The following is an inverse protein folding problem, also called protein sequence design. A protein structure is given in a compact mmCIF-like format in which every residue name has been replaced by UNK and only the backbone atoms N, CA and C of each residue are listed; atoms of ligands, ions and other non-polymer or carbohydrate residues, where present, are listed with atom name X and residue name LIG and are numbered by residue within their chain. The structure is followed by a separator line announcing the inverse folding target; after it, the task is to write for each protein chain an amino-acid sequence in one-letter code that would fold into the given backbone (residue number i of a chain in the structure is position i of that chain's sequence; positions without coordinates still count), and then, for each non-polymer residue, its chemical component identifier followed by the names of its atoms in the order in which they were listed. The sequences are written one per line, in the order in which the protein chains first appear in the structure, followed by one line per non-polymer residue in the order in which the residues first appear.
data_IF_126624561922
#
_entry.id   IF_126624561922
#
_cell.length_a   1.000
_cell.length_b   1.000
_cell.length_c   1.000
_cell.angle_alpha   90.00
_cell.angle_beta   90.00
_cell.angle_gamma   90.00
#
_symmetry.space_group_name_H-M   'P 1'
#
loop_
_entity.id
_entity.type
_entity.pdbx_description
1 polymer ?
#
# COMPACT_ATOMS: atom_id res chain seq x y z
N UNK A 1 -92.38 -30.69 -32.93
CA UNK A 1 -92.13 -30.71 -34.28
C UNK A 1 -91.02 -30.79 -34.88
N UNK A 2 -89.83 -32.25 -34.49
CA UNK A 2 -88.87 -32.16 -35.46
C UNK A 2 -87.61 -31.36 -35.39
N UNK A 3 -86.75 -31.33 -34.46
CA UNK A 3 -85.52 -32.05 -34.70
C UNK A 3 -84.72 -32.18 -35.74
N UNK A 4 -83.50 -31.50 -35.75
CA UNK A 4 -82.42 -32.51 -36.19
C UNK A 4 -80.61 -31.86 -35.40
N UNK A 5 -80.70 -33.13 -34.57
CA UNK A 5 -79.03 -32.92 -33.89
C UNK A 5 -78.03 -32.90 -35.58
N UNK A 6 -77.21 -31.81 -35.15
CA UNK A 6 -75.52 -32.17 -36.12
C UNK A 6 -74.85 -31.95 -35.04
N UNK A 7 -73.75 -33.44 -35.15
CA UNK A 7 -73.17 -33.55 -34.51
C UNK A 7 -71.77 -33.29 -35.20
N UNK A 8 -71.14 -32.13 -34.50
CA UNK A 8 -69.56 -31.67 -34.91
C UNK A 8 -68.73 -32.22 -34.25
N UNK A 9 -67.82 -33.09 -34.20
CA UNK A 9 -66.54 -34.30 -34.48
C UNK A 9 -65.87 -33.34 -34.62
N UNK A 10 -65.03 -32.60 -34.09
CA UNK A 10 -63.86 -31.98 -34.55
C UNK A 10 -62.40 -32.68 -34.61
N UNK A 11 -61.70 -33.16 -34.74
CA UNK A 11 -60.60 -34.11 -35.39
C UNK A 11 -59.59 -33.13 -35.03
N UNK A 12 -58.32 -33.57 -34.73
CA UNK A 12 -57.04 -32.99 -34.19
C UNK A 12 -56.41 -32.98 -35.11
N UNK A 13 -55.41 -32.27 -35.85
CA UNK A 13 -54.44 -31.78 -36.52
C UNK A 13 -53.44 -32.87 -36.67
N UNK A 14 -53.26 -33.96 -37.72
CA UNK A 14 -52.09 -35.05 -37.71
C UNK A 14 -50.90 -34.02 -38.01
N UNK A 15 -49.77 -33.69 -37.19
CA UNK A 15 -48.61 -33.54 -37.35
C UNK A 15 -48.08 -34.76 -37.96
N UNK A 16 -47.87 -34.55 -38.99
CA UNK A 16 -46.71 -35.68 -39.70
C UNK A 16 -46.32 -35.44 -40.82
N UNK A 17 -44.62 -34.92 -40.27
CA UNK A 17 -43.37 -34.71 -41.77
C UNK A 17 -43.07 -32.92 -40.72
N UNK A 18 -42.54 -33.62 -39.55
CA UNK A 18 -41.05 -32.74 -39.67
C UNK A 18 -39.73 -33.10 -39.58
N UNK A 19 -38.62 -33.38 -40.89
CA UNK A 19 -37.36 -34.64 -40.44
C UNK A 19 -36.74 -33.97 -39.10
N UNK A 20 -36.65 -34.82 -38.63
CA UNK A 20 -35.85 -35.15 -37.44
C UNK A 20 -34.39 -34.24 -37.13
N UNK A 21 -33.80 -34.29 -38.46
CA UNK A 21 -32.72 -33.26 -38.63
C UNK A 21 -33.09 -32.09 -38.30
N UNK A 22 -33.87 -31.48 -38.15
CA UNK A 22 -34.20 -29.55 -37.73
C UNK A 22 -34.13 -29.60 -36.80
N UNK A 23 -35.03 -30.67 -35.45
CA UNK A 23 -34.60 -30.78 -33.91
C UNK A 23 -33.12 -30.60 -33.74
N UNK A 24 -32.40 -31.64 -33.76
CA UNK A 24 -31.51 -32.07 -33.77
C UNK A 24 -29.90 -30.69 -34.11
N UNK A 25 -30.08 -30.08 -35.18
CA UNK A 25 -29.20 -29.15 -35.00
C UNK A 25 -29.75 -27.59 -34.35
N UNK A 26 -30.56 -27.89 -33.77
CA UNK A 26 -31.54 -26.59 -32.63
C UNK A 26 -31.11 -26.74 -31.60
N UNK A 27 -30.82 -28.00 -31.34
CA UNK A 27 -30.31 -29.13 -29.66
C UNK A 27 -28.84 -28.20 -29.87
N UNK A 28 -28.11 -28.95 -31.01
CA UNK A 28 -26.48 -28.07 -31.09
C UNK A 28 -25.98 -27.29 -30.91
N UNK A 29 -27.02 -26.19 -31.73
CA UNK A 29 -26.55 -25.21 -31.46
C UNK A 29 -26.74 -24.18 -30.33
N UNK A 30 -27.84 -24.54 -29.59
CA UNK A 30 -28.38 -24.02 -28.16
C UNK A 30 -27.16 -24.56 -27.06
N UNK A 31 -26.40 -26.21 -27.42
CA UNK A 31 -25.66 -26.76 -26.45
C UNK A 31 -24.07 -26.30 -27.17
N UNK A 32 -23.67 -25.34 -28.26
CA UNK A 32 -22.84 -24.12 -28.57
C UNK A 32 -22.77 -23.26 -27.74
N UNK A 33 -23.70 -22.89 -27.68
CA UNK A 33 -23.77 -21.13 -26.50
C UNK A 33 -23.78 -21.54 -25.67
N UNK A 34 -23.60 -22.66 -25.32
CA UNK A 34 -23.71 -22.66 -23.74
C UNK A 34 -22.00 -23.34 -23.55
N UNK A 35 -21.20 -23.33 -24.17
CA UNK A 35 -19.89 -23.61 -23.60
C UNK A 35 -19.34 -22.61 -24.35
N UNK A 36 -19.37 -21.49 -24.36
CA UNK A 36 -18.49 -20.04 -24.08
C UNK A 36 -18.73 -20.10 -22.98
N UNK A 37 -17.94 -20.78 -22.21
CA UNK A 37 -17.34 -20.70 -21.14
C UNK A 37 -17.57 -19.09 -20.32
N UNK A 38 -18.08 -18.33 -19.85
CA UNK A 38 -17.51 -17.26 -19.06
C UNK A 38 -16.31 -17.75 -18.13
N UNK A 39 -15.33 -17.40 -18.74
CA UNK A 39 -14.15 -17.48 -17.71
C UNK A 39 -14.21 -16.98 -16.50
N UNK A 40 -15.22 -17.53 -15.29
CA UNK A 40 -15.43 -17.35 -14.05
C UNK A 40 -14.31 -17.52 -13.10
N UNK A 41 -14.22 -16.09 -12.65
CA UNK A 41 -12.94 -16.31 -11.56
C UNK A 41 -13.39 -17.27 -10.48
N UNK A 42 -12.68 -18.19 -10.48
CA UNK A 42 -13.22 -19.11 -8.90
C UNK A 42 -12.87 -18.31 -7.86
N UNK A 43 -14.25 -18.30 -6.83
CA UNK A 43 -14.00 -18.13 -5.84
C UNK A 43 -13.42 -18.03 -4.81
N UNK A 44 -13.16 -16.77 -4.35
CA UNK A 44 -12.04 -16.81 -3.55
C UNK A 44 -12.06 -17.82 -2.41
N UNK A 45 -10.42 -18.39 -1.44
CA UNK A 45 -10.63 -19.27 -0.64
C UNK A 45 -10.73 -17.91 0.53
N UNK A 46 -11.89 -18.10 1.01
CA UNK A 46 -12.15 -17.41 2.47
C UNK A 46 -11.09 -17.89 3.86
N UNK A 47 -10.48 -17.18 4.23
CA UNK A 47 -9.56 -16.88 5.73
C UNK A 47 -10.08 -15.94 6.46
N UNK A 48 -9.23 -15.92 7.61
CA UNK A 48 -9.70 -15.11 9.26
C UNK A 48 -8.84 -13.97 9.30
N UNK A 49 -9.59 -12.81 9.03
CA UNK A 49 -8.39 -11.95 9.92
C UNK A 49 -9.01 -11.32 11.43
N UNK A 50 -9.30 -11.84 12.33
CA UNK A 50 -9.83 -12.39 13.50
C UNK A 50 -8.45 -12.19 14.13
N UNK A 51 -7.89 -11.32 14.54
CA UNK A 51 -6.51 -11.19 14.87
C UNK A 51 -6.41 -10.03 15.92
N UNK A 52 -5.91 -9.99 17.10
CA UNK A 52 -5.28 -8.78 17.65
C UNK A 52 -3.69 -9.10 17.42
N UNK A 53 -3.44 -7.78 16.66
CA UNK A 53 -1.98 -7.27 16.30
C UNK A 53 -1.20 -7.02 17.76
N UNK A 54 -0.04 -7.21 17.56
CA UNK A 54 0.87 -6.60 18.60
C UNK A 54 1.04 -5.23 18.31
N UNK A 55 0.82 -4.68 19.22
CA UNK A 55 0.74 -3.12 19.45
C UNK A 55 1.99 -2.04 19.88
N UNK A 56 2.72 -3.29 20.69
CA UNK A 56 4.28 -3.31 21.24
C UNK A 56 3.74 -2.70 22.51
N UNK A 57 4.84 -1.77 22.63
CA UNK A 57 4.70 -1.50 24.10
C UNK A 57 5.18 0.03 24.62
N UNK A 58 4.60 0.80 25.73
CA UNK A 58 5.32 2.27 26.73
C UNK A 58 6.39 1.79 26.60
N UNK A 59 7.19 0.84 27.14
CA UNK A 59 8.25 0.39 27.48
C UNK A 59 8.73 -0.86 27.23
N UNK A 60 9.18 -1.38 26.26
CA UNK A 60 9.67 -2.49 25.63
C UNK A 60 10.55 -3.02 26.20
N UNK A 61 11.54 -2.52 27.05
CA UNK A 61 12.42 -3.18 27.88
C UNK A 61 11.62 -3.95 28.88
N UNK A 62 10.63 -2.92 29.41
CA UNK A 62 9.72 -3.85 30.99
C UNK A 62 8.66 -4.51 30.27
N UNK A 63 8.48 -4.22 29.59
CA UNK A 63 7.30 -5.26 28.58
C UNK A 63 8.02 -5.92 27.51
N UNK A 64 8.44 -7.27 27.45
CA UNK A 64 9.25 -7.06 25.85
C UNK A 64 8.34 -8.44 25.61
N UNK A 65 8.09 -8.05 24.13
CA UNK A 65 7.32 -8.34 23.23
C UNK A 65 8.00 -9.43 22.24
N UNK A 66 7.09 -10.28 21.52
CA UNK A 66 7.71 -11.20 20.64
C UNK A 66 8.38 -10.71 19.42
N UNK A 67 9.20 -10.60 18.84
CA UNK A 67 9.76 -9.69 17.78
C UNK A 67 9.03 -9.49 16.39
N UNK A 68 8.25 -10.90 16.35
CA UNK A 68 7.32 -11.12 15.29
C UNK A 68 6.18 -11.82 15.53
N UNK A 69 4.94 -11.59 14.83
CA UNK A 69 3.63 -12.10 15.32
C UNK A 69 3.61 -13.00 14.20
N UNK A 70 3.08 -13.72 13.95
CA UNK A 70 2.65 -14.89 12.61
C UNK A 70 1.12 -15.52 13.02
N UNK A 71 -0.03 -15.23 12.04
CA UNK A 71 -0.94 -15.32 12.04
C UNK A 71 -1.14 -15.58 10.61
N UNK A 72 -2.39 -17.04 10.55
CA UNK A 72 -2.86 -18.10 9.27
C UNK A 72 -4.10 -17.36 8.94
N UNK A 73 -3.52 -16.50 7.92
CA UNK A 73 -4.92 -15.92 7.18
C UNK A 73 -5.83 -17.58 6.63
N UNK A 74 -5.31 -18.50 6.29
CA UNK A 74 -5.94 -19.59 5.73
C UNK A 74 -4.34 -20.53 5.89
N UNK A 75 -4.49 -21.86 5.54
CA UNK A 75 -3.59 -22.82 5.56
C UNK A 75 -2.13 -22.45 4.65
N UNK A 76 -2.22 -21.62 3.54
CA UNK A 76 -1.28 -21.82 2.44
C UNK A 76 -1.14 -19.83 2.45
N UNK A 77 -1.67 -19.26 3.36
CA UNK A 77 -1.36 -17.47 3.57
C UNK A 77 -0.95 -17.60 4.77
N UNK A 78 -0.27 -16.79 4.87
CA UNK A 78 0.82 -16.02 6.15
C UNK A 78 0.56 -14.59 6.15
N UNK A 79 0.21 -14.03 7.35
CA UNK A 79 0.53 -12.57 7.43
C UNK A 79 1.41 -12.70 9.06
N UNK A 80 2.49 -11.56 8.69
CA UNK A 80 3.65 -11.54 9.58
C UNK A 80 3.36 -9.83 10.20
N UNK A 81 3.54 -9.73 11.28
CA UNK A 81 3.48 -8.55 12.15
C UNK A 81 5.28 -8.48 12.32
N UNK A 82 6.06 -7.39 12.40
CA UNK A 82 7.02 -7.43 13.12
C UNK A 82 6.61 -6.72 14.29
N UNK A 83 7.31 -6.89 15.33
CA UNK A 83 6.85 -5.79 16.91
C UNK A 83 7.19 -4.53 16.77
N UNK A 84 5.93 -3.50 17.08
CA UNK A 84 6.74 -2.34 17.14
C UNK A 84 7.83 -2.13 18.12
N UNK A 85 7.96 -3.26 19.42
CA UNK A 85 9.36 -2.94 20.28
C UNK A 85 10.52 -3.57 19.32
N UNK A 86 10.59 -4.28 18.23
CA UNK A 86 11.71 -4.63 17.71
C UNK A 86 12.58 -3.26 16.20
N UNK A 87 11.08 -2.79 15.63
CA UNK A 87 11.79 -1.78 14.83
C UNK A 87 9.62 -0.97 14.41
N UNK A 88 9.97 0.66 15.35
CA UNK A 88 8.38 1.14 15.29
C UNK A 88 8.07 1.42 14.09
N UNK A 89 8.37 0.80 12.82
CA UNK A 89 7.83 0.88 11.34
C UNK A 89 6.63 -0.49 11.58
N UNK A 90 7.01 -1.50 12.14
CA UNK A 90 5.75 -2.02 12.85
C UNK A 90 5.39 -3.20 11.46
N UNK A 91 6.29 -3.77 10.34
CA UNK A 91 5.84 -3.64 9.18
C UNK A 91 4.33 -5.45 9.27
N UNK A 92 3.96 -5.30 8.10
CA UNK A 92 3.28 -6.25 7.79
C UNK A 92 4.70 -6.93 6.44
N UNK A 93 4.18 -8.37 6.25
CA UNK A 93 4.65 -9.36 5.75
C UNK A 93 4.12 -10.17 5.26
N UNK A 94 4.25 -10.62 3.99
CA UNK A 94 3.38 -12.13 3.80
C UNK A 94 4.04 -13.02 2.92
N UNK A 95 3.01 -14.21 3.07
CA UNK A 95 3.85 -15.43 2.79
C UNK A 95 2.65 -16.55 2.28
N UNK A 96 2.90 -16.40 0.48
CA UNK A 96 1.94 -16.99 0.21
C UNK A 96 2.84 -18.40 -0.35
N UNK A 97 1.62 -19.36 -0.13
CA UNK A 97 2.68 -20.69 -0.32
C UNK A 97 1.80 -21.67 -1.56
N UNK A 98 2.30 -21.59 -2.61
CA UNK A 98 2.04 -22.68 -3.90
C UNK A 98 2.78 -24.27 -3.87
N UNK A 99 2.31 -25.14 -4.80
CA UNK A 99 2.68 -26.37 -4.78
C UNK A 99 4.16 -26.55 -4.99
N UNK A 100 4.86 -25.45 -5.72
CA UNK A 100 6.03 -25.57 -6.30
C UNK A 100 7.18 -24.65 -5.40
N UNK A 101 6.50 -23.06 -5.68
CA UNK A 101 7.34 -22.47 -4.71
C UNK A 101 6.41 -21.77 -3.51
N UNK A 102 6.94 -21.12 -2.79
CA UNK A 102 6.26 -19.79 -1.66
C UNK A 102 6.97 -18.35 -2.35
N UNK A 103 6.06 -17.45 -2.00
CA UNK A 103 6.55 -15.80 -2.35
C UNK A 103 6.03 -15.40 -1.16
N UNK A 104 7.64 -14.92 -0.43
CA UNK A 104 7.38 -13.78 0.27
C UNK A 104 7.42 -12.31 0.47
N UNK A 105 6.39 -11.48 0.78
CA UNK A 105 6.10 -10.17 -0.41
C UNK A 105 6.50 -9.75 1.37
N UNK A 106 7.71 -9.02 1.33
CA UNK A 106 8.54 -7.63 1.77
C UNK A 106 9.52 -8.54 3.03
N UNK A 107 10.56 -7.70 3.61
CA UNK A 107 11.24 -8.77 4.85
C UNK A 107 11.43 -7.71 5.81
N UNK A 108 10.67 -6.60 5.90
CA UNK A 108 10.74 -5.72 6.91
C UNK A 108 11.90 -5.05 7.51
N UNK A 109 11.92 -4.39 8.59
CA UNK A 109 12.70 -3.03 8.58
C UNK A 109 13.83 -3.51 9.71
N UNK A 110 14.22 -4.97 9.98
CA UNK A 110 15.09 -5.45 11.12
C UNK A 110 16.02 -6.87 10.00
N UNK A 111 17.47 -6.48 10.28
CA UNK A 111 18.42 -6.90 9.24
C UNK A 111 18.92 -8.40 10.17
N UNK A 112 18.85 -8.07 11.33
CA UNK A 112 19.75 -9.10 12.62
C UNK A 112 18.67 -9.90 12.52
N UNK A 113 19.21 -11.13 12.44
CA UNK A 113 18.45 -12.61 13.07
C UNK A 113 17.82 -12.75 14.37
N UNK A 114 18.80 -12.00 15.20
CA UNK A 114 18.80 -12.41 16.93
C UNK A 114 17.96 -11.53 17.12
N UNK A 115 17.79 -10.15 16.93
CA UNK A 115 16.74 -8.88 16.56
C UNK A 115 15.38 -9.58 16.18
N UNK A 116 14.95 -10.47 15.46
CA UNK A 116 14.09 -10.42 14.62
C UNK A 116 14.08 -11.44 13.68
N UNK A 117 14.07 -13.23 14.13
CA UNK A 117 14.62 -14.34 13.48
C UNK A 117 13.57 -14.75 11.84
N UNK A 118 13.24 -13.39 11.32
CA UNK A 118 12.26 -13.59 9.98
C UNK A 118 12.90 -15.04 9.24
N UNK A 119 13.62 -15.06 8.65
CA UNK A 119 14.53 -16.20 7.98
C UNK A 119 13.83 -18.03 8.63
N UNK A 120 14.12 -17.36 9.62
CA UNK A 120 13.78 -19.04 10.62
C UNK A 120 12.47 -19.35 10.50
N UNK A 121 11.68 -18.08 10.65
CA UNK A 121 10.01 -18.40 10.43
C UNK A 121 9.41 -19.12 9.98
N UNK A 122 9.89 -17.81 8.30
CA UNK A 122 9.41 -18.06 7.02
C UNK A 122 9.96 -19.74 7.03
N UNK A 123 11.01 -20.78 7.35
CA UNK A 123 11.35 -21.74 6.87
C UNK A 123 10.58 -22.85 7.50
N UNK A 124 10.23 -22.30 9.39
CA UNK A 124 9.29 -22.82 9.96
C UNK A 124 7.78 -23.42 9.58
N UNK A 125 7.41 -22.20 8.54
CA UNK A 125 5.91 -22.26 7.68
C UNK A 125 6.19 -23.33 6.53
N UNK A 126 7.23 -23.19 6.26
CA UNK A 126 7.38 -24.32 4.64
C UNK A 126 7.03 -25.06 4.97
N UNK A 127 6.46 -26.42 3.91
CA UNK A 127 5.92 -27.50 4.06
C UNK A 127 7.57 -27.87 3.23
N UNK A 128 7.56 -29.42 4.13
CA UNK A 128 8.64 -30.24 3.55
C UNK A 128 7.57 -30.60 2.31
N UNK A 129 8.61 -30.79 0.89
CA UNK A 129 8.72 -31.38 0.09
C UNK A 129 9.60 -32.26 -0.62
N UNK A 130 9.33 -33.67 -0.58
CA UNK A 130 11.09 -34.69 -0.76
C UNK A 130 11.86 -34.08 0.47
N UNK A 131 11.47 -33.89 1.39
CA UNK A 131 13.24 -33.89 2.21
C UNK A 131 13.60 -32.86 2.03
N UNK A 132 13.13 -31.23 1.69
CA UNK A 132 13.52 -30.11 0.97
C UNK A 132 12.42 -29.72 1.65
N UNK A 133 12.91 -27.92 1.90
CA UNK A 133 12.10 -26.91 1.78
C UNK A 133 11.64 -26.97 0.64
N UNK A 134 10.69 -26.27 0.90
CA UNK A 134 9.67 -25.29 -0.59
C UNK A 134 10.94 -24.08 -0.90
N UNK A 135 11.39 -23.95 -2.15
CA UNK A 135 11.61 -22.68 -2.37
C UNK A 135 10.69 -21.68 -2.54
N UNK A 136 11.92 -20.83 -1.95
CA UNK A 136 10.72 -18.88 -1.73
C UNK A 136 11.51 -18.30 -2.42
N UNK A 137 10.55 -17.36 -3.35
CA UNK A 137 10.91 -16.26 -4.00
C UNK A 137 10.94 -14.61 -3.37
N UNK A 138 11.32 -14.13 -2.60
CA UNK A 138 11.37 -12.96 -2.10
C UNK A 138 11.46 -11.68 -2.92
N UNK A 139 10.33 -11.31 -2.48
CA UNK A 139 9.89 -10.16 -3.64
C UNK A 139 9.65 -8.86 -2.86
N UNK A 140 10.04 -7.85 -3.32
CA UNK A 140 9.26 -6.51 -2.31
C UNK A 140 8.35 -5.35 -2.99
N UNK A 141 7.64 -5.30 -2.14
CA UNK A 141 6.21 -3.93 -2.57
C UNK A 141 7.41 -2.66 -3.41
N UNK A 142 8.48 -2.45 -2.55
CA UNK A 142 9.03 -1.14 -2.99
C UNK A 142 10.71 -1.52 -2.51
N UNK A 143 11.27 -0.32 -2.59
CA UNK A 143 12.82 -0.26 -2.51
C UNK A 143 13.50 0.29 -1.10
N UNK A 144 12.18 0.68 -0.24
CA UNK A 144 12.77 1.52 0.74
C UNK A 144 13.22 0.57 2.24
N UNK A 145 14.23 0.82 2.96
CA UNK A 145 14.97 -0.01 4.10
C UNK A 145 13.91 -0.44 4.72
N UNK A 146 12.62 -0.20 5.39
CA UNK A 146 12.07 -0.84 5.98
C UNK A 146 11.16 -2.16 5.39
N UNK A 147 10.88 -2.34 4.06
CA UNK A 147 10.69 -3.31 3.46
C UNK A 147 11.57 -4.57 3.38
N UNK A 148 12.83 -3.62 3.32
CA UNK A 148 14.37 -4.90 2.43
C UNK A 148 14.96 -4.94 3.57
N UNK A 149 15.05 -4.54 4.52
CA UNK A 149 16.23 -4.65 5.82
C UNK A 149 16.86 -6.06 6.05
N UNK A 150 15.43 -7.22 6.32
CA UNK A 150 15.53 -8.32 6.74
C UNK A 150 16.54 -9.19 5.07
N UNK A 151 16.82 -9.17 4.12
CA UNK A 151 17.03 -9.74 2.64
C UNK A 151 18.36 -10.40 2.98
N UNK A 152 19.08 -10.09 4.28
CA UNK A 152 20.38 -10.19 4.62
C UNK A 152 20.66 -11.74 5.07
N UNK A 153 19.52 -12.09 5.58
CA UNK A 153 18.98 -13.42 6.41
C UNK A 153 18.67 -14.67 5.53
N UNK A 154 18.45 -14.14 4.63
CA UNK A 154 17.89 -14.91 3.27
C UNK A 154 19.30 -15.00 1.76
N UNK A 155 19.82 -14.45 2.13
CA UNK A 155 21.31 -14.16 0.89
C UNK A 155 21.88 -15.33 0.78
N UNK A 156 21.79 -16.08 1.63
CA UNK A 156 22.81 -17.55 1.76
C UNK A 156 22.16 -18.82 1.90
N UNK A 157 20.81 -18.64 1.46
CA UNK A 157 20.36 -19.85 1.78
C UNK A 157 19.67 -20.81 0.14
N UNK A 158 20.06 -21.36 -0.09
CA UNK A 158 20.44 -22.55 -1.88
C UNK A 158 19.21 -22.40 -2.10
N UNK A 159 17.71 -22.35 -1.61
CA UNK A 159 16.71 -22.56 -1.97
C UNK A 159 15.71 -21.12 -1.88
N UNK A 160 16.31 -20.03 -2.03
CA UNK A 160 15.64 -18.50 -1.84
C UNK A 160 16.07 -17.75 -3.17
N UNK A 161 15.37 -17.38 -4.13
CA UNK A 161 15.52 -16.31 -4.87
C UNK A 161 15.28 -14.92 -4.01
N UNK A 162 15.84 -13.91 -4.31
CA UNK A 162 15.53 -12.43 -4.20
C UNK A 162 15.32 -11.59 -5.40
N UNK A 163 14.00 -10.88 -5.80
CA UNK A 163 13.99 -9.93 -6.43
C UNK A 163 14.56 -9.02 -6.65
N UNK A 164 15.39 -8.31 -7.62
CA UNK A 164 16.08 -7.00 -7.64
C UNK A 164 15.27 -5.76 -7.58
N UNK A 165 15.66 -4.86 -6.44
CA UNK A 165 14.77 -3.51 -6.30
C UNK A 165 15.02 -2.57 -7.26
N UNK A 166 15.94 -2.50 -7.88
CA UNK A 166 16.22 -1.29 -8.93
C UNK A 166 15.78 -1.02 -9.92
N UNK A 167 15.29 -0.51 -10.42
CA UNK A 167 14.28 -0.09 -11.50
C UNK A 167 14.05 -1.03 -13.08
N UNK A 168 15.39 -1.57 -13.04
CA UNK A 168 15.51 -1.98 -14.46
C UNK A 168 15.40 -3.59 -14.08
N UNK A 169 16.20 -3.63 -12.47
CA UNK A 169 15.85 -5.10 -12.24
C UNK A 169 14.11 -5.70 -11.95
N UNK A 170 13.52 -4.46 -11.34
CA UNK A 170 12.38 -4.68 -11.38
C UNK A 170 11.41 -5.96 -12.40
N UNK A 171 11.79 -4.53 -13.51
CA UNK A 171 11.41 -4.53 -14.57
C UNK A 171 11.87 -5.74 -15.36
N UNK A 172 12.77 -6.27 -15.25
CA UNK A 172 13.53 -7.50 -15.89
C UNK A 172 12.97 -8.36 -15.45
N UNK A 173 13.23 -8.77 -14.04
CA UNK A 173 12.79 -9.73 -13.36
C UNK A 173 11.01 -9.90 -13.65
N UNK A 174 10.35 -9.47 -13.70
CA UNK A 174 8.86 -9.42 -13.87
C UNK A 174 8.57 -9.56 -14.97
N UNK A 175 9.40 -9.19 -16.31
CA UNK A 175 9.55 -9.03 -17.85
C UNK A 175 8.37 -7.48 -18.10
N UNK A 176 8.42 -6.60 -17.54
CA UNK A 176 7.47 -5.29 -18.00
C UNK A 176 8.07 -5.36 -19.21
N UNK A 177 7.08 -4.81 -19.93
CA UNK A 177 8.00 -4.50 -21.28
C UNK A 177 7.53 -2.72 -21.48
N UNK A 178 5.93 -2.79 -21.09
CA UNK A 178 5.44 -1.40 -20.60
C UNK A 178 5.26 -1.51 -19.22
N UNK A 179 5.57 -0.69 -18.80
CA UNK A 179 6.19 0.09 -17.60
C UNK A 179 5.22 1.80 -17.42
N UNK A 180 4.32 1.82 -16.51
CA UNK A 180 3.83 0.92 -15.58
C UNK A 180 2.58 -0.15 -15.81
N UNK A 181 2.37 0.18 -17.47
CA UNK A 181 0.92 -0.15 -17.54
C UNK A 181 0.37 -1.99 -17.96
N UNK A 182 2.08 -2.57 -17.51
CA UNK A 182 2.03 -4.04 -17.69
C UNK A 182 1.43 -4.51 -16.66
N UNK A 183 0.73 -5.92 -16.55
CA UNK A 183 1.01 -6.84 -15.55
C UNK A 183 1.66 -8.00 -15.61
N UNK A 184 2.92 -8.31 -14.85
CA UNK A 184 3.23 -9.65 -14.74
C UNK A 184 2.27 -10.76 -13.94
N UNK A 185 2.77 -12.16 -14.09
CA UNK A 185 2.04 -13.10 -13.12
C UNK A 185 3.16 -13.88 -13.01
N UNK A 186 2.79 -13.97 -11.39
CA UNK A 186 4.00 -15.15 -10.84
C UNK A 186 2.96 -16.42 -10.40
N UNK A 187 3.75 -17.72 -10.98
CA UNK A 187 3.06 -19.28 -10.25
C UNK A 187 3.61 -19.09 -9.42
N UNK A 188 2.90 -19.73 -8.92
CA UNK A 188 3.56 -20.65 -7.53
C UNK A 188 3.64 -21.83 -7.73
N UNK A 189 2.90 -22.81 -8.46
CA UNK A 189 2.61 -23.73 -8.52
C UNK A 189 1.37 -24.08 -8.01
N UNK A 190 0.27 -23.89 -9.24
CA UNK A 190 -1.77 -23.68 -8.40
C UNK A 190 -2.10 -22.63 -8.01
N UNK A 191 -1.09 -21.60 -7.78
CA UNK A 191 -1.59 -20.32 -7.41
C UNK A 191 -0.87 -19.70 -8.23
N UNK A 192 -1.38 -18.46 -8.84
CA UNK A 192 -1.06 -16.94 -9.23
C UNK A 192 -1.07 -16.27 -9.03
N UNK A 193 0.15 -15.41 -8.44
CA UNK A 193 -0.11 -13.73 -8.06
C UNK A 193 0.46 -13.01 -9.09
N UNK A 194 -0.83 -11.78 -9.59
CA UNK A 194 -0.25 -11.09 -10.01
C UNK A 194 0.31 -9.77 -9.75
N UNK A 195 1.65 -9.13 -10.25
CA UNK A 195 2.38 -8.12 -9.99
C UNK A 195 2.04 -6.91 -10.61
N UNK A 196 1.53 -5.82 -10.10
CA UNK A 196 0.50 -4.64 -10.34
C UNK A 196 1.67 -3.39 -10.63
N UNK A 197 2.14 -2.88 -10.93
CA UNK A 197 3.34 -1.38 -10.98
C UNK A 197 2.30 -0.24 -10.51
N UNK A 198 2.69 -0.05 -9.55
CA UNK A 198 2.09 1.40 -8.63
C UNK A 198 2.99 2.52 -8.13
N UNK A 199 4.05 2.89 -9.01
CA UNK A 199 4.37 4.33 -8.71
C UNK A 199 3.54 5.38 -8.44
N UNK A 200 4.62 6.06 -7.24
CA UNK A 200 4.17 6.99 -6.97
C UNK A 200 4.35 7.85 -5.50
N UNK A 201 4.43 6.65 -4.44
CA UNK A 201 5.11 6.45 -3.26
C UNK A 201 6.65 6.34 -3.73
N UNK A 202 6.96 5.35 -4.42
CA UNK A 202 8.57 5.01 -5.05
C UNK A 202 7.84 4.48 -6.45
N UNK A 203 9.46 5.12 -7.40
CA UNK A 203 9.10 4.70 -8.95
C UNK A 203 8.95 3.22 -8.91
N UNK A 204 9.86 2.01 -7.93
CA UNK A 204 10.01 0.59 -7.97
C UNK A 204 8.50 -0.23 -7.83
N UNK A 205 7.30 0.81 -7.27
CA UNK A 205 6.26 0.28 -6.26
C UNK A 205 5.30 -0.96 -7.38
N UNK A 206 5.07 -1.75 -6.48
CA UNK A 206 4.64 -3.29 -7.38
C UNK A 206 3.04 -3.29 -5.97
N UNK A 207 2.26 -3.38 -6.67
CA UNK A 207 1.08 -4.15 -5.29
C UNK A 207 1.02 -5.97 -6.34
N UNK A 208 1.11 -6.59 -5.33
CA UNK A 208 0.41 -8.00 -5.70
C UNK A 208 -0.67 -8.57 -5.09
N UNK A 209 -1.60 -8.81 -6.02
CA UNK A 209 -2.99 -9.29 -6.28
C UNK A 209 -2.86 -11.08 -6.23
N UNK A 210 -3.38 -11.82 -5.06
CA UNK A 210 -3.70 -13.06 -5.02
C UNK A 210 -4.73 -13.46 -5.79
N UNK A 211 -4.40 -14.56 -6.61
CA UNK A 211 -6.04 -14.83 -7.51
C UNK A 211 -6.60 -16.05 -6.74
N UNK A 212 -6.18 -16.58 -5.84
CA UNK A 212 -6.41 -18.13 -4.81
C UNK A 212 -7.59 -17.35 -3.38
N UNK A 213 -6.76 -15.91 -2.85
CA UNK A 213 -7.69 -15.55 -1.66
C UNK A 213 -8.37 -14.21 -1.90
N UNK A 214 -8.78 -13.42 -3.43
CA UNK A 214 -8.55 -12.11 -3.58
C UNK A 214 -8.07 -11.20 -3.47
N UNK A 215 -6.93 -11.16 -1.68
CA UNK A 215 -6.60 -10.03 -1.33
C UNK A 215 -5.24 -9.22 -2.27
N UNK A 216 -5.68 -8.63 -2.19
CA UNK A 216 -4.82 -7.11 -2.41
C UNK A 216 -3.56 -7.06 -1.62
N UNK A 217 -2.06 -7.22 -1.93
CA UNK A 217 -1.09 -6.67 -0.71
C UNK A 217 -0.48 -5.18 -1.55
N UNK A 218 -0.77 -4.52 -1.37
CA UNK A 218 -0.45 -3.02 -1.32
C UNK A 218 0.54 -2.38 -1.10
N UNK A 219 1.07 -2.33 -0.10
CA UNK A 219 2.41 -2.39 0.50
C UNK A 219 2.07 -0.94 0.94
N UNK A 220 2.73 0.37 0.52
CA UNK A 220 2.65 1.74 1.17
C UNK A 220 1.64 2.18 -0.35
N UNK A 221 1.29 2.02 -1.10
CA UNK A 221 0.81 2.40 -2.13
C UNK A 221 -1.30 2.91 -1.30
N UNK A 222 -2.00 1.85 -0.41
CA UNK A 222 -2.74 2.21 -0.26
C UNK A 222 -2.32 1.16 1.30
N UNK A 223 -3.01 1.38 2.60
CA UNK A 223 -2.67 1.36 3.79
C UNK A 223 -3.33 2.32 4.86
N UNK A 224 -3.62 1.81 6.33
CA UNK A 224 -4.14 2.97 7.30
C UNK A 224 -3.69 3.52 8.11
N UNK A 225 -2.78 4.56 6.87
CA UNK A 225 -1.55 5.11 7.73
C UNK A 225 -1.72 6.81 6.62
N UNK A 226 -0.28 7.38 6.62
CA UNK A 226 0.31 7.95 5.90
C UNK A 226 0.78 7.86 4.50
N UNK A 227 -0.28 8.05 3.51
CA UNK A 227 0.44 7.32 2.06
C UNK A 227 1.45 8.42 1.77
N UNK A 228 2.97 8.35 1.63
CA UNK A 228 4.13 9.41 1.61
C UNK A 228 4.00 9.45 -0.01
N UNK A 229 3.57 10.75 -0.82
CA UNK A 229 3.39 11.13 -1.76
C UNK A 229 4.56 11.97 -2.87
N UNK A 230 5.28 11.05 -3.16
CA UNK A 230 6.81 11.06 -4.34
C UNK A 230 6.40 11.80 -5.45
N UNK A 231 5.09 11.25 -6.54
CA UNK A 231 4.68 11.90 -7.39
C UNK A 231 3.21 11.63 -7.86
N UNK A 232 2.31 12.87 -7.37
CA UNK A 232 0.94 12.45 -7.27
C UNK A 232 0.38 12.12 -8.73
N UNK A 233 1.36 12.32 -9.68
CA UNK A 233 0.39 11.94 -11.38
C UNK A 233 0.13 10.77 -11.22
N UNK A 234 1.28 10.19 -11.03
CA UNK A 234 1.81 8.80 -10.68
C UNK A 234 1.14 7.75 -9.97
N UNK A 235 0.94 8.38 -8.91
CA UNK A 235 0.08 7.60 -7.72
C UNK A 235 -1.33 7.50 -8.47
N UNK A 236 -1.98 9.00 -8.49
CA UNK A 236 -3.45 9.10 -9.21
C UNK A 236 -3.37 8.03 -10.10
N UNK A 237 -2.36 7.66 -11.40
CA UNK A 237 -2.80 6.87 -12.59
C UNK A 237 -2.39 5.60 -11.72
N UNK A 238 -1.82 5.17 -11.10
CA UNK A 238 -1.83 3.73 -10.22
C UNK A 238 -2.79 3.78 -9.84
N UNK A 239 -3.95 4.34 -9.27
CA UNK A 239 -5.14 4.12 -8.11
C UNK A 239 -5.98 3.60 -9.77
N UNK A 240 -6.12 4.30 -10.73
CA UNK A 240 -6.48 4.14 -11.79
C UNK A 240 -6.40 2.23 -12.42
N UNK A 241 -5.42 2.34 -12.28
CA UNK A 241 -4.75 1.04 -13.15
C UNK A 241 -5.61 -0.51 -12.13
N UNK A 242 -5.15 -0.02 -11.07
CA UNK A 242 -5.63 -0.73 -9.79
C UNK A 242 -6.96 -0.72 -9.73
N UNK A 243 -7.54 0.22 -10.13
CA UNK A 243 -9.47 0.01 -10.15
C UNK A 243 -9.70 -0.44 -11.74
N UNK A 244 -9.32 -0.23 -12.60
CA UNK A 244 -9.60 -0.85 -13.54
C UNK A 244 -9.14 -2.39 -13.76
N UNK A 245 -8.14 -2.82 -13.24
CA UNK A 245 -7.57 -4.36 -13.34
C UNK A 245 -8.96 -4.85 -12.21
N UNK A 246 -8.78 -4.25 -10.96
CA UNK A 246 -10.22 -5.04 -10.27
C UNK A 246 -11.79 -5.16 -10.72
N UNK A 247 -11.78 -4.24 -11.81
CA UNK A 247 -12.92 -4.68 -12.30
C UNK A 247 -13.82 -5.80 -12.21
N UNK A 248 -12.87 -6.34 -12.64
CA UNK A 248 -13.65 -8.12 -12.92
C UNK A 248 -13.23 -9.29 -12.65
N UNK A 249 -12.18 -8.72 -11.26
CA UNK A 249 -11.81 -9.69 -10.16
C UNK A 249 -12.27 -9.50 -9.07
N UNK A 250 -12.13 -10.84 -7.92
CA UNK A 250 -13.27 -10.48 -6.81
C UNK A 250 -11.74 -10.20 -5.91
N UNK A 251 -12.54 -9.22 -4.93
CA UNK A 251 -11.47 -8.05 -4.30
C UNK A 251 -11.97 -8.49 -2.72
N UNK A 252 -11.19 -9.14 -2.12
CA UNK A 252 -11.79 -9.98 -0.60
C UNK A 252 -11.52 -8.49 0.45
N UNK A 253 -10.24 -8.31 0.09
CA UNK A 253 -9.14 -7.20 1.23
C UNK A 253 -8.51 -6.54 0.63
N UNK A 254 -7.64 -5.68 0.81
CA UNK A 254 -6.76 -4.45 0.67
C UNK A 254 -5.73 -4.37 2.01
N UNK A 255 -4.40 -5.43 2.12
CA UNK A 255 -3.49 -5.20 3.20
C UNK A 255 -2.48 -4.53 3.01
N UNK A 256 -2.22 -3.71 3.15
CA UNK A 256 -0.90 -2.62 3.76
C UNK A 256 -0.06 -3.18 4.13
N UNK A 257 1.40 -2.55 3.82
CA UNK A 257 2.68 -2.24 5.02
C UNK A 257 3.03 -2.13 6.15
N UNK A 258 1.34 -1.02 6.79
CA UNK A 258 1.42 -0.51 8.06
C UNK A 258 0.28 -0.51 8.50
N UNK A 259 0.20 0.23 9.74
CA UNK A 259 -0.95 0.61 10.33
C UNK A 259 -0.28 1.99 11.26
N UNK A 260 -0.70 2.90 10.99
CA UNK A 260 -0.75 4.00 11.18
C UNK A 260 -1.15 5.02 12.09
N UNK A 261 -2.43 4.34 12.09
CA UNK A 261 -3.60 5.17 12.41
C UNK A 261 -4.03 4.28 13.57
N UNK A 262 -5.31 5.18 14.43
CA UNK A 262 -5.79 4.43 15.89
C UNK A 262 -7.29 4.21 14.87
N UNK A 263 -7.85 3.51 15.78
CA UNK A 263 -9.33 3.63 14.97
C UNK A 263 -10.06 5.04 14.95
N UNK A 264 -9.66 6.16 15.82
CA UNK A 264 -9.98 7.29 15.17
C UNK A 264 -9.72 8.12 14.13
N UNK A 265 -8.58 7.25 13.34
CA UNK A 265 -8.05 7.83 12.24
C UNK A 265 -6.91 9.08 12.51
N UNK A 266 -6.32 8.58 13.62
CA UNK A 266 -5.72 9.52 13.82
C UNK A 266 -4.02 9.30 14.34
N UNK A 267 -3.37 9.73 13.37
CA UNK A 267 -1.70 9.08 13.24
C UNK A 267 -1.38 9.17 14.62
N UNK A 268 -0.22 7.70 14.19
CA UNK A 268 0.38 7.62 15.94
C UNK A 268 1.57 8.63 15.18
N UNK A 269 2.50 8.73 16.59
CA UNK A 269 3.68 10.26 16.54
C UNK A 269 4.39 8.95 15.75
N UNK A 270 5.00 9.46 14.87
CA UNK A 270 6.85 8.93 14.01
C UNK A 270 7.50 8.25 15.05
N UNK A 271 8.24 6.78 14.97
CA UNK A 271 8.76 6.87 15.80
C UNK A 271 8.31 6.19 16.97
N UNK A 272 6.75 6.03 16.98
CA UNK A 272 6.38 5.34 18.23
C UNK A 272 6.83 4.22 18.47
N UNK A 273 6.76 3.13 19.60
CA UNK A 273 6.58 1.77 19.63
C UNK A 273 5.65 1.15 20.72
N UNK A 274 4.39 2.19 20.51
CA UNK A 274 3.57 1.47 20.96
C UNK A 274 2.23 2.37 20.40
N UNK A 275 1.22 1.18 19.52
CA UNK A 275 0.38 1.92 19.01
C UNK A 275 -1.33 1.01 19.79
N UNK A 276 -1.72 1.87 20.53
CA UNK A 276 -3.13 1.49 21.16
C UNK A 276 -3.89 1.56 20.29
N UNK A 277 -5.15 0.35 20.35
CA UNK A 277 -6.13 0.69 19.47
C UNK A 277 -6.07 0.98 18.05
N UNK A 278 -5.20 0.29 17.24
CA UNK A 278 -5.04 0.23 15.89
C UNK A 278 -6.07 0.15 15.23
N UNK A 279 -6.17 1.04 13.86
CA UNK A 279 -6.91 0.50 13.18
C UNK A 279 -7.00 -0.83 12.13
N UNK A 280 -8.05 -1.27 11.91
CA UNK A 280 -8.32 -2.38 11.03
C UNK A 280 -6.88 -1.99 9.96
N UNK A 281 -6.01 -3.63 9.99
CA UNK A 281 -5.06 -4.16 9.02
C UNK A 281 -6.01 -3.85 7.68
N UNK A 282 -7.28 -4.13 7.42
CA UNK A 282 -8.10 -4.35 5.87
C UNK A 282 -8.37 -3.43 5.90
N UNK A 283 -8.42 -2.51 4.53
CA UNK A 283 -9.00 -1.55 3.87
C UNK A 283 -9.98 -2.53 2.90
N UNK A 284 -10.67 -1.99 2.75
CA UNK A 284 -12.12 -2.03 1.52
C UNK A 284 -12.06 -1.80 -0.05
N UNK A 285 -12.46 -1.79 -0.73
CA UNK A 285 -12.62 -1.64 -1.98
C UNK A 285 -12.85 -0.15 -2.45
N UNK A 286 -13.89 0.41 -1.58
CA UNK A 286 -14.15 1.94 -1.11
C UNK A 286 -13.32 2.91 -0.93
N UNK A 287 -12.35 2.19 -0.27
CA UNK A 287 -11.31 3.33 -0.14
C UNK A 287 -9.94 3.58 -1.25
N UNK A 288 -9.77 2.32 -2.08
CA UNK A 288 -9.21 1.92 -3.15
C UNK A 288 -9.93 3.43 -4.18
N UNK A 289 -11.15 3.02 -4.45
CA UNK A 289 -12.51 3.48 -5.25
C UNK A 289 -12.05 5.15 -4.81
N UNK A 290 -11.83 6.04 -3.91
CA UNK A 290 -12.14 7.03 -3.09
C UNK A 290 -10.50 7.53 -3.84
N UNK A 291 -9.64 6.75 -3.96
CA UNK A 291 -8.33 7.37 -4.03
C UNK A 291 -8.20 8.17 -5.37
N UNK A 292 -8.86 8.16 -6.61
CA UNK A 292 -8.48 9.42 -7.51
C UNK A 292 -9.55 10.47 -7.52
N UNK A 293 -10.25 10.68 -6.95
CA UNK A 293 -11.20 11.85 -6.24
C UNK A 293 -10.27 12.54 -4.73
N UNK A 294 -9.75 11.67 -4.25
CA UNK A 294 -8.42 12.16 -3.30
C UNK A 294 -7.67 12.99 -3.84
N UNK A 295 -7.04 12.51 -4.82
CA UNK A 295 -5.62 13.04 -5.86
C UNK A 295 -6.17 14.29 -6.47
N UNK A 296 -7.16 14.03 -6.66
CA UNK A 296 -8.07 15.62 -7.85
C UNK A 296 -8.20 17.07 -6.57
N UNK A 297 -8.17 16.93 -5.43
CA UNK A 297 -8.39 17.61 -4.43
C UNK A 297 -7.29 18.14 -3.67
N UNK A 298 -6.30 17.06 -3.60
CA UNK A 298 -5.07 16.88 -2.95
C UNK A 298 -4.03 18.42 -3.11
N UNK A 299 -3.45 18.96 -1.85
CA UNK A 299 -3.48 20.30 -2.10
C UNK A 299 -1.69 19.70 -2.28
N UNK A 300 -1.23 19.19 -2.48
CA UNK A 300 0.24 18.98 -2.22
C UNK A 300 1.01 18.69 -1.44
N UNK A 301 0.39 18.77 -0.06
CA UNK A 301 1.22 18.95 1.21
C UNK A 301 0.41 17.88 1.93
N UNK A 302 -0.65 18.04 2.51
CA UNK A 302 -1.61 17.30 3.44
C UNK A 302 -3.28 17.10 2.86
N UNK A 303 -3.45 16.27 3.53
CA UNK A 303 -5.08 15.71 3.12
C UNK A 303 -5.70 14.62 3.88
N UNK A 304 -6.34 14.74 4.94
CA UNK A 304 -7.20 13.88 5.90
C UNK A 304 -8.27 13.22 5.21
N UNK A 305 -8.08 12.05 5.22
CA UNK A 305 -9.21 10.92 4.64
C UNK A 305 -9.73 9.86 5.96
N UNK A 306 -10.38 9.61 6.07
CA UNK A 306 -11.35 8.39 7.13
C UNK A 306 -10.58 7.51 7.53
N UNK A 307 -9.45 6.57 6.45
CA UNK A 307 -8.61 5.46 6.58
C UNK A 307 -7.49 5.69 5.76
N UNK A 308 -7.16 7.01 5.69
CA UNK A 308 -5.94 7.53 5.14
C UNK A 308 -5.52 8.85 5.58
N UNK A 309 -4.15 9.16 5.00
CA UNK A 309 -3.45 10.49 5.21
C UNK A 309 -2.84 10.10 3.90
N UNK A 310 -2.85 11.49 2.82
CA UNK A 310 -2.10 12.12 1.76
C UNK A 310 -1.23 13.21 2.82
N UNK A 311 0.25 12.87 2.09
CA UNK A 311 0.97 14.01 2.68
C UNK A 311 2.34 14.01 1.60
N UNK A 312 2.89 15.02 1.25
CA UNK A 312 4.16 15.28 0.45
C UNK A 312 5.31 15.61 1.70
N UNK A 313 5.96 14.51 2.14
CA UNK A 313 7.10 14.72 3.16
C UNK A 313 8.20 15.79 2.30
N UNK A 314 8.56 15.48 1.22
CA UNK A 314 9.54 16.92 0.79
C UNK A 314 9.19 17.91 0.93
N UNK A 315 7.76 18.27 0.21
CA UNK A 315 7.34 19.77 0.15
C UNK A 315 6.61 20.36 0.95
N UNK A 316 6.43 19.47 2.09
CA UNK A 316 6.39 20.15 4.02
C UNK A 316 7.68 20.46 4.20
N UNK A 317 9.12 19.63 3.71
CA UNK A 317 9.85 19.98 4.61
C UNK A 317 10.65 21.31 4.00
N UNK A 318 10.30 21.23 2.49
CA UNK A 318 10.91 22.48 1.61
C UNK A 318 10.10 23.71 2.06
N UNK A 319 8.69 23.49 2.41
CA UNK A 319 8.38 24.53 2.38
C UNK A 319 8.30 24.82 4.04
N UNK A 320 8.18 24.23 5.12
CA UNK A 320 9.14 24.34 6.67
C UNK A 320 10.07 25.21 6.59
N UNK A 321 11.24 24.99 5.55
CA UNK A 321 12.83 25.43 5.13
C UNK A 321 12.50 26.62 4.83
N UNK A 322 11.72 27.04 4.07
CA UNK A 322 11.33 28.58 3.60
C UNK A 322 10.25 29.47 4.21
N UNK A 323 9.88 29.00 5.51
CA UNK A 323 9.49 29.75 6.49
C UNK A 323 9.92 29.80 7.75
N UNK A 324 10.90 29.35 7.64
CA UNK A 324 11.90 29.57 8.60
C UNK A 324 13.30 30.64 8.56
N UNK A 325 13.91 30.59 6.97
CA UNK A 325 14.15 31.39 6.01
C UNK A 325 13.94 32.76 6.13
N UNK A 326 12.72 32.42 6.32
CA UNK A 326 12.37 33.77 6.25
C UNK A 326 11.43 34.92 7.43
N UNK A 327 11.69 33.84 8.42
CA UNK A 327 11.38 34.46 9.64
C UNK A 327 12.43 34.69 10.27
N UNK A 328 13.71 34.28 9.86
CA UNK A 328 15.14 34.52 10.09
C UNK A 328 16.12 35.87 9.64
N UNK A 329 15.63 36.03 8.19
CA UNK A 329 15.78 37.47 7.29
C UNK A 329 15.03 38.37 8.28
N UNK A 330 13.95 38.42 8.22
CA UNK A 330 12.53 39.03 9.14
C UNK A 330 13.15 40.15 10.55
N UNK A 331 14.03 38.41 11.10
CA UNK A 331 14.69 38.87 12.31
C UNK A 331 15.83 39.90 12.31
N UNK A 332 16.89 40.12 11.29
CA UNK A 332 17.76 39.86 10.87
C UNK A 332 17.63 41.76 10.73
N UNK A 333 16.92 41.65 9.81
CA UNK A 333 16.47 43.10 9.42
C UNK A 333 15.69 44.00 10.52
N UNK A 334 14.89 43.31 11.49
CA UNK A 334 14.91 44.15 12.61
C UNK A 334 15.67 44.36 13.12
N UNK A 335 16.22 43.50 13.61
CA UNK A 335 18.01 43.69 14.18
C UNK A 335 18.63 44.79 14.01
N UNK A 336 19.29 44.73 12.25
CA UNK A 336 19.75 45.72 11.57
C UNK A 336 19.35 46.59 11.84
N UNK A 337 17.79 46.91 11.68
CA UNK A 337 16.92 49.01 12.29
C UNK A 337 16.93 49.18 13.30
N UNK A 338 17.11 48.56 14.37
CA UNK A 338 17.41 48.66 15.53
C UNK A 338 18.64 49.25 15.79
N UNK A 339 19.23 48.66 15.69
CA UNK A 339 20.92 49.36 15.48
C UNK A 339 21.32 50.25 14.90
N UNK A 340 20.82 50.59 13.50
CA UNK A 340 20.89 52.19 12.55
C UNK A 340 20.09 52.83 13.14
N UNK A 341 18.65 52.78 13.85
CA UNK A 341 18.09 53.76 14.84
C UNK A 341 18.73 54.32 16.07
N UNK A 342 19.15 53.57 16.55
CA UNK A 342 20.13 53.44 18.10
C UNK A 342 21.28 54.70 17.12
N UNK A 343 22.46 53.90 16.72
CA UNK A 343 22.83 54.84 16.01
C UNK A 343 22.62 56.30 15.37
N UNK A 344 21.81 56.47 14.86
CA UNK A 344 20.93 57.68 14.19
C UNK A 344 20.65 58.95 15.66
N UNK A 345 20.14 58.29 16.71
CA UNK A 345 20.16 58.94 18.27
C UNK A 345 21.19 59.41 18.63
N UNK A 346 22.07 58.42 18.78
CA UNK A 346 23.86 58.54 19.32
C UNK A 346 24.40 60.03 18.51
N UNK A 347 24.39 60.11 17.16
CA UNK A 347 24.59 61.06 16.20
C UNK A 347 24.17 62.57 16.55
N UNK A 348 22.63 62.86 17.17
CA UNK A 348 22.18 63.45 16.67
C UNK A 348 22.35 64.19 18.10
N UNK A 349 21.92 63.11 19.39
CA UNK A 349 22.72 63.46 20.52
C UNK A 349 24.05 64.47 21.02
N UNK A 350 25.44 63.74 20.43
CA UNK A 350 26.66 63.95 20.43
C UNK A 350 26.54 65.73 19.55
N UNK A 351 25.33 65.75 18.10
CA UNK A 351 25.65 67.16 17.82
C UNK A 351 24.93 68.16 18.36
N UNK A 352 23.89 67.59 19.69
CA UNK A 352 23.26 68.54 20.29
C UNK A 352 24.18 68.57 21.46
N UNK A 353 25.06 68.08 21.91
CA UNK A 353 25.97 67.93 22.82
C UNK A 353 27.17 69.37 22.32
N UNK A 354 27.68 69.33 21.33
CA UNK A 354 29.14 70.20 20.65
C UNK A 354 27.76 71.73 20.70
N UNK A 355 26.67 71.41 20.24
CA UNK A 355 26.01 72.73 20.18
C UNK A 355 26.06 73.50 21.28
N UNK A 356 26.00 72.91 22.54
CA UNK A 356 25.58 73.09 23.83
C UNK A 356 27.10 73.90 24.46
N UNK A 357 27.90 73.24 24.04
CA UNK A 357 29.25 73.84 24.50
C UNK A 357 30.14 74.82 23.56
N UNK A 358 29.26 75.29 22.45
CA UNK A 358 29.57 76.18 21.38
C UNK A 358 29.07 77.25 22.15
N UNK A 359 27.94 77.21 22.32
CA UNK A 359 26.90 78.59 23.09
C UNK A 359 27.13 78.98 24.73
N UNK A 360 27.75 77.69 25.12
CA UNK A 360 28.48 78.07 26.85
C UNK A 360 29.94 78.94 26.31
N UNK A 361 30.00 79.82 25.54
CA UNK A 361 31.35 80.53 25.42
C UNK A 361 32.26 81.28 26.36
N UNK A 362 33.70 81.21 26.00
CA UNK A 362 34.73 81.42 27.01
C UNK A 362 34.08 82.26 27.97
N UNK A 363 34.09 81.92 29.58
CA UNK A 363 34.35 82.76 30.45
C UNK A 363 35.23 83.83 30.48
N UNK A 364 34.75 85.16 30.74
CA UNK A 364 35.76 86.14 30.23
C UNK A 364 35.79 86.18 31.72
N UNK A 365 37.24 86.15 32.09
CA UNK A 365 37.83 86.52 32.98
C UNK A 365 37.70 87.62 33.39
#
# INVERSE_FOLDING_TARGET
MSERREDNSLQPPSFLGQPAWKVATAAAVAAMFFLTGAQGWSQPVPGSLDVHWNEGAKDCTATPQAPLQVHSYEPQTFILRQSPCANFEANFLYLLLGSDKALLIDTGAVADPKAMPLAKTILELLPDKDHKKLPVMVAHTHRHLDHRAGDPQFASLPSVEIVPMDFDGVRAFFGFTNWPSGIAHVDLGGRTVDVIPTPGHNPTHVAFYDNRTGILFSGDFLMPGRLLIQDAAAYHESALRVIDFLKTRPLTHILGGHIELNTAGQAYRFGSHYHPNEHRLELAREDLEALPAAFERFNGFYARHPNYILTNPIRNLLALAIIAAAVLIFIVWGMWRLVRHRRRRHVVDLRNLEKRDVAAGPFSS
#
